data_IF_379979342193
#
_entry.id   IF_379979342193
#
_cell.length_a   1.000
_cell.length_b   1.000
_cell.length_c   1.000
_cell.angle_alpha   90.00
_cell.angle_beta   90.00
_cell.angle_gamma   90.00
#
_symmetry.space_group_name_H-M   'P 1'
#
loop_
_entity.id
_entity.type
_entity.pdbx_description
1 polymer ?
#
# COMPACT_ATOMS: atom_id res chain seq x y z
N UNK A 1 20.74 -17.82 -29.17
CA UNK A 1 19.38 -16.99 -29.07
C UNK A 1 18.97 -16.31 -27.68
N UNK A 2 18.85 -15.62 -27.18
CA UNK A 2 19.25 -14.55 -25.81
C UNK A 2 17.46 -14.44 -25.79
N UNK A 3 17.06 -14.73 -24.44
CA UNK A 3 15.30 -14.46 -24.95
C UNK A 3 15.39 -13.35 -24.09
N UNK A 4 14.89 -11.88 -25.36
CA UNK A 4 14.54 -10.72 -25.02
C UNK A 4 13.89 -10.48 -23.38
N UNK A 5 14.46 -10.23 -22.14
CA UNK A 5 13.77 -9.93 -21.05
C UNK A 5 12.46 -8.73 -21.01
N UNK A 6 11.35 -9.04 -20.92
CA UNK A 6 10.14 -8.49 -20.99
C UNK A 6 10.44 -7.21 -19.90
N UNK A 7 10.97 -6.47 -20.38
CA UNK A 7 10.94 -5.04 -20.24
C UNK A 7 9.60 -4.52 -19.08
N UNK A 8 9.43 -4.31 -18.19
CA UNK A 8 7.91 -3.99 -17.66
C UNK A 8 8.00 -2.66 -18.02
N UNK A 9 7.33 -2.25 -18.83
CA UNK A 9 7.45 -0.58 -18.95
C UNK A 9 6.75 0.12 -17.67
N UNK A 10 7.30 1.11 -17.53
CA UNK A 10 6.96 1.82 -16.09
C UNK A 10 5.63 2.63 -15.76
N UNK A 11 4.94 2.18 -16.90
CA UNK A 11 3.59 2.91 -16.77
C UNK A 11 2.67 1.46 -16.34
N UNK A 12 2.87 1.07 -15.86
CA UNK A 12 1.75 -0.35 -15.35
C UNK A 12 1.40 -0.05 -14.36
N UNK A 13 2.08 0.48 -13.00
CA UNK A 13 2.21 0.64 -11.65
C UNK A 13 1.88 1.38 -11.48
N UNK A 14 1.37 2.81 -12.05
CA UNK A 14 0.91 3.87 -11.80
C UNK A 14 0.23 4.46 -12.39
N UNK A 15 -1.09 5.56 -11.93
CA UNK A 15 -2.05 5.51 -12.47
C UNK A 15 -2.38 7.46 -12.60
N UNK A 16 -2.82 8.37 -13.08
CA UNK A 16 -3.01 9.83 -13.11
C UNK A 16 -4.19 10.02 -12.12
N UNK A 17 -3.73 11.19 -11.52
CA UNK A 17 -5.25 11.72 -10.86
C UNK A 17 -6.49 12.42 -11.79
N UNK A 18 -6.56 12.51 -13.35
CA UNK A 18 -7.06 12.82 -14.37
C UNK A 18 -7.78 11.66 -14.42
N UNK A 19 -7.21 10.33 -14.72
CA UNK A 19 -7.69 9.04 -15.19
C UNK A 19 -8.53 8.58 -13.84
N UNK A 20 -7.72 8.82 -12.42
CA UNK A 20 -8.78 7.94 -11.06
C UNK A 20 -10.11 9.19 -11.17
N UNK A 21 -10.10 10.64 -11.64
CA UNK A 21 -11.40 11.30 -11.53
C UNK A 21 -12.43 10.61 -12.65
N UNK A 22 -11.90 9.99 -13.49
CA UNK A 22 -12.74 9.39 -14.40
C UNK A 22 -13.11 8.33 -13.94
N UNK A 23 -13.15 7.43 -13.59
CA UNK A 23 -12.93 6.14 -12.91
C UNK A 23 -13.60 6.33 -11.69
N UNK A 24 -13.98 7.20 -10.82
CA UNK A 24 -14.64 7.09 -9.37
C UNK A 24 -15.74 6.48 -9.06
N UNK A 25 -16.42 6.14 -10.71
CA UNK A 25 -17.84 5.57 -10.25
C UNK A 25 -17.68 3.87 -10.80
N UNK A 26 -16.33 3.06 -10.84
CA UNK A 26 -16.51 1.70 -11.24
C UNK A 26 -16.64 1.66 -10.01
N UNK A 27 -17.38 0.59 -10.53
CA UNK A 27 -18.07 -0.48 -8.91
C UNK A 27 -16.64 -1.77 -9.20
N UNK A 28 -16.57 -2.05 -9.72
CA UNK A 28 -14.71 -2.88 -9.51
C UNK A 28 -13.66 -1.84 -9.12
N UNK A 29 -13.54 -0.86 -8.99
CA UNK A 29 -12.52 0.21 -8.19
C UNK A 29 -12.10 0.28 -7.09
N UNK A 30 -11.42 0.04 -6.32
CA UNK A 30 -11.49 0.35 -4.71
C UNK A 30 -10.18 1.30 -4.43
N UNK A 31 -10.24 2.42 -4.14
CA UNK A 31 -9.62 3.83 -3.84
C UNK A 31 -9.22 3.73 -2.16
N UNK A 32 -7.42 3.74 -2.06
CA UNK A 32 -7.23 3.42 -0.75
C UNK A 32 -6.27 4.66 -0.09
N UNK A 33 -7.13 5.30 0.84
CA UNK A 33 -6.07 5.70 2.10
C UNK A 33 -5.10 5.05 2.79
N UNK A 34 -3.77 5.51 2.20
CA UNK A 34 -2.46 5.04 3.23
C UNK A 34 -1.89 6.38 3.79
N UNK A 35 -2.32 7.24 4.40
CA UNK A 35 -2.05 8.83 4.85
C UNK A 35 -1.43 8.06 6.05
N UNK A 36 -0.13 8.71 6.65
CA UNK A 36 0.43 8.26 7.68
C UNK A 36 1.75 8.97 8.13
N UNK A 37 2.37 8.52 8.88
CA UNK A 37 3.51 8.75 9.36
C UNK A 37 4.81 8.46 10.36
N UNK A 38 5.93 8.32 9.94
CA UNK A 38 6.93 8.23 10.77
C UNK A 38 7.60 8.99 11.19
N UNK A 39 7.52 8.99 12.56
CA UNK A 39 7.98 10.41 13.42
C UNK A 39 9.11 9.74 14.43
N UNK A 40 10.41 10.30 14.09
CA UNK A 40 11.91 9.46 14.63
C UNK A 40 12.38 10.88 15.59
N UNK A 41 12.51 10.35 16.64
CA UNK A 41 13.14 10.74 17.60
C UNK A 41 14.46 10.34 18.14
N UNK A 42 15.46 11.40 18.27
CA UNK A 42 16.79 10.63 18.70
C UNK A 42 17.37 11.35 20.48
N UNK A 43 17.44 10.18 20.95
CA UNK A 43 17.90 10.70 22.82
C UNK A 43 18.71 9.62 22.74
N UNK A 44 19.95 10.74 23.31
CA UNK A 44 21.26 9.93 23.74
C UNK A 44 21.96 8.88 22.63
N UNK A 45 21.61 9.13 21.56
CA UNK A 45 22.54 8.00 20.16
C UNK A 45 21.19 6.87 20.24
N UNK A 46 20.26 7.19 20.60
CA UNK A 46 19.19 5.87 20.42
C UNK A 46 18.31 6.64 19.85
N UNK A 47 17.46 6.08 19.19
CA UNK A 47 15.96 6.40 17.69
C UNK A 47 14.97 5.37 17.86
N UNK A 48 14.36 6.33 18.56
CA UNK A 48 12.71 5.80 18.42
C UNK A 48 12.01 6.09 17.41
N UNK A 49 11.06 5.33 16.92
CA UNK A 49 10.27 5.40 15.73
C UNK A 49 8.80 5.35 16.15
N UNK A 50 7.82 6.31 16.42
CA UNK A 50 6.59 6.26 16.67
C UNK A 50 6.01 6.22 14.68
N UNK A 51 5.11 4.92 15.19
CA UNK A 51 4.20 5.14 13.75
C UNK A 51 2.69 5.21 13.82
N UNK A 52 2.11 5.97 12.65
CA UNK A 52 1.14 6.15 13.09
C UNK A 52 0.22 6.73 11.77
N UNK A 53 -1.11 6.00 11.77
CA UNK A 53 -2.01 6.01 10.41
C UNK A 53 -2.70 7.56 11.21
N UNK A 54 -2.69 8.06 9.88
CA UNK A 54 -3.63 9.64 9.58
C UNK A 54 -5.22 9.49 9.56
N UNK A 55 -5.91 8.81 10.36
CA UNK A 55 -7.09 8.69 10.76
C UNK A 55 -7.80 10.02 10.29
N UNK A 56 -7.74 10.62 11.20
CA UNK A 56 -8.26 12.44 11.68
C UNK A 56 -8.19 13.15 10.19
N UNK A 57 -7.14 12.68 9.24
CA UNK A 57 -6.71 13.77 8.35
C UNK A 57 -7.81 12.35 7.04
N UNK A 58 -7.82 11.36 7.19
CA UNK A 58 -8.85 11.12 6.28
C UNK A 58 -10.59 11.62 6.62
N UNK A 59 -10.97 11.55 7.82
CA UNK A 59 -12.34 12.26 8.24
C UNK A 59 -12.21 13.19 8.05
N UNK A 60 -11.35 14.37 7.79
CA UNK A 60 -11.50 15.79 7.23
C UNK A 60 -11.60 16.12 5.91
N UNK A 61 -10.78 15.20 4.98
CA UNK A 61 -10.84 14.86 3.67
C UNK A 61 -10.46 13.96 3.07
N UNK A 62 -11.19 13.25 2.15
CA UNK A 62 -9.92 11.99 1.41
C UNK A 62 -10.71 12.00 -0.03
N UNK A 63 -10.14 11.44 -0.95
CA UNK A 63 -10.49 11.28 -2.60
C UNK A 63 -11.77 10.42 -2.48
N UNK A 64 -13.02 10.75 -3.22
CA UNK A 64 -14.55 10.51 -2.94
C UNK A 64 -14.70 8.75 -3.80
N UNK A 65 -14.86 7.75 -2.39
CA UNK A 65 -15.01 6.69 -2.67
C UNK A 65 -13.81 5.97 -1.84
N UNK A 66 -13.07 6.66 -1.31
CA UNK A 66 -11.59 5.90 -0.77
C UNK A 66 -12.15 5.35 0.84
N UNK A 67 -11.40 3.94 0.80
CA UNK A 67 -11.30 3.24 1.99
C UNK A 67 -10.55 3.78 2.73
N UNK A 68 -10.21 3.84 4.01
CA UNK A 68 -8.95 3.77 4.56
C UNK A 68 -8.44 2.23 5.54
N UNK A 69 -7.32 2.47 5.29
CA UNK A 69 -6.18 1.50 5.72
C UNK A 69 -5.60 1.93 6.74
N UNK A 70 -5.31 1.92 8.02
CA UNK A 70 -3.82 2.43 8.83
C UNK A 70 -3.08 1.11 8.90
N UNK A 71 -2.29 1.84 7.93
CA UNK A 71 -0.57 1.37 7.70
C UNK A 71 -0.18 0.67 9.00
N UNK A 72 -0.25 1.29 9.94
CA UNK A 72 0.66 0.59 11.18
C UNK A 72 0.34 -0.18 11.98
N UNK A 73 -1.08 -0.78 11.46
CA UNK A 73 -1.99 -1.77 12.56
C UNK A 73 -3.05 -2.69 12.02
N UNK A 74 -3.22 -2.45 10.75
CA UNK A 74 -4.45 -3.21 9.39
C UNK A 74 -3.47 -3.96 8.92
N UNK A 75 -2.22 -4.04 8.44
CA UNK A 75 -1.71 -4.43 7.51
C UNK A 75 -0.30 -4.93 8.08
N UNK A 76 -0.09 -4.99 9.08
CA UNK A 76 1.14 -5.32 10.07
C UNK A 76 0.50 -6.79 11.36
N UNK A 77 1.67 -7.27 11.14
CA UNK A 77 1.51 -8.17 12.53
C UNK A 77 2.34 -7.71 13.58
N UNK A 78 0.76 -7.78 14.51
CA UNK A 78 1.39 -6.97 15.61
C UNK A 78 1.84 -7.51 16.95
N UNK A 79 2.31 -9.92 16.80
CA UNK A 79 2.36 -10.49 17.09
C UNK A 79 3.84 -10.95 17.28
N UNK A 80 4.45 -10.12 16.31
CA UNK A 80 6.18 -9.81 15.72
C UNK A 80 6.64 -9.26 16.52
N UNK A 81 8.03 -9.46 17.00
CA UNK A 81 8.89 -8.76 17.98
C UNK A 81 9.49 -7.84 17.07
N UNK A 82 9.94 -7.99 15.56
CA UNK A 82 10.33 -7.12 14.89
C UNK A 82 8.86 -6.29 14.26
N UNK A 83 9.29 -4.70 14.40
CA UNK A 83 8.12 -3.85 14.03
C UNK A 83 7.67 -3.92 12.75
N UNK A 84 6.55 -3.48 12.44
CA UNK A 84 6.47 -3.04 10.94
C UNK A 84 6.36 -4.64 10.04
N UNK A 85 6.41 -5.54 10.08
CA UNK A 85 6.40 -7.05 9.69
C UNK A 85 5.01 -7.05 9.04
N UNK A 86 5.26 -7.93 8.12
CA UNK A 86 3.54 -7.73 7.27
C UNK A 86 2.56 -8.84 7.90
N UNK A 87 1.74 -8.33 8.12
CA UNK A 87 0.30 -9.40 8.74
C UNK A 87 0.22 -10.72 8.32
N UNK A 88 0.11 -11.71 9.19
CA UNK A 88 0.00 -12.89 7.98
C UNK A 88 -1.31 -12.62 7.16
N UNK A 89 -1.24 -14.03 6.51
CA UNK A 89 -2.18 -14.22 5.52
C UNK A 89 -3.61 -13.86 6.07
N UNK A 90 -4.12 -14.83 6.74
CA UNK A 90 -5.66 -14.58 7.09
C UNK A 90 -5.91 -13.60 7.44
N UNK A 91 -4.92 -12.78 8.69
CA UNK A 91 -5.48 -11.46 9.11
C UNK A 91 -5.52 -10.14 7.97
N UNK A 92 -4.65 -10.53 6.79
CA UNK A 92 -4.23 -9.54 6.11
C UNK A 92 -6.13 -9.47 5.13
N UNK A 93 -6.33 -11.09 4.50
CA UNK A 93 -7.04 -11.25 3.65
C UNK A 93 -8.83 -11.21 4.36
N UNK A 94 -8.62 -11.06 5.79
CA UNK A 94 -10.04 -10.78 6.47
C UNK A 94 -10.19 -9.19 6.43
N UNK A 95 -8.74 -8.40 6.62
CA UNK A 95 -8.84 -6.90 6.86
C UNK A 95 -9.25 -6.62 5.40
N UNK A 96 -8.94 -6.92 4.27
CA UNK A 96 -9.14 -6.66 2.79
C UNK A 96 -10.66 -6.82 2.95
N UNK A 97 -11.28 -8.35 2.82
CA UNK A 97 -12.50 -8.55 2.79
C UNK A 97 -13.68 -8.09 3.24
N UNK A 98 -13.20 -7.31 4.55
CA UNK A 98 -14.36 -6.41 5.55
C UNK A 98 -14.40 -5.12 4.51
N UNK A 99 -12.93 -4.64 4.61
CA UNK A 99 -13.13 -3.80 3.68
C UNK A 99 -13.77 -3.61 1.95
N UNK A 100 -14.06 -4.58 1.63
CA UNK A 100 -14.98 -4.86 -0.01
C UNK A 100 -13.71 -4.66 -0.89
N UNK A 101 -12.58 -4.95 -0.32
CA UNK A 101 -11.48 -5.34 -1.62
C UNK A 101 -11.54 -7.03 -1.73
N UNK A 102 -11.20 -8.14 -2.84
CA UNK A 102 -11.39 -8.51 -2.92
C UNK A 102 -10.98 -9.09 -4.29
N UNK A 103 -10.94 -10.34 -4.64
CA UNK A 103 -10.02 -10.83 -5.92
C UNK A 103 -10.24 -10.45 -7.37
N UNK A 104 -11.57 -9.89 -7.69
CA UNK A 104 -11.91 -9.02 -8.72
C UNK A 104 -11.37 -7.55 -8.88
N UNK A 105 -11.26 -6.99 -7.71
CA UNK A 105 -11.21 -5.67 -7.55
C UNK A 105 -9.63 -4.80 -8.57
N UNK A 106 -9.93 -3.85 -8.65
CA UNK A 106 -8.70 -2.64 -9.33
C UNK A 106 -8.07 -2.27 -7.71
N UNK A 107 -7.41 -2.21 -7.02
CA UNK A 107 -6.84 -1.47 -6.25
C UNK A 107 -5.85 0.00 -6.24
N UNK A 108 -6.18 1.39 -6.06
CA UNK A 108 -5.58 2.46 -6.47
C UNK A 108 -5.22 2.78 -5.26
N UNK A 109 -4.07 2.75 -5.01
CA UNK A 109 -3.52 3.54 -3.43
C UNK A 109 -2.91 4.55 -3.52
N UNK A 110 -3.07 5.34 -2.67
CA UNK A 110 -2.30 6.84 -2.41
C UNK A 110 -2.03 7.38 -1.16
N UNK A 111 -1.12 7.81 -1.01
CA UNK A 111 -1.36 8.78 0.42
C UNK A 111 -0.78 9.80 0.41
N UNK A 112 -0.31 10.81 1.06
CA UNK A 112 0.42 12.05 1.26
C UNK A 112 1.97 12.18 1.20
N UNK A 113 2.87 11.63 1.03
CA UNK A 113 3.91 10.80 1.43
C UNK A 113 4.66 11.50 0.25
N UNK A 114 5.87 12.54 -0.10
CA UNK A 114 6.76 12.70 -1.24
C UNK A 114 7.25 11.20 -1.63
N UNK A 115 7.81 10.31 -1.53
CA UNK A 115 7.83 9.37 -1.82
C UNK A 115 7.04 7.84 -1.83
N UNK A 116 5.98 8.64 -1.67
CA UNK A 116 4.20 7.31 -2.02
C UNK A 116 5.12 6.20 -0.74
N UNK A 117 5.38 6.66 0.24
CA UNK A 117 6.26 5.30 1.15
C UNK A 117 4.68 4.52 1.80
N UNK A 118 3.74 5.21 2.09
CA UNK A 118 2.89 3.85 2.53
C UNK A 118 1.82 3.62 1.33
N UNK A 119 1.64 4.12 0.40
CA UNK A 119 0.85 3.79 -0.83
C UNK A 119 1.16 1.76 -1.45
N UNK A 120 3.09 2.50 -1.30
CA UNK A 120 4.19 1.38 -2.00
C UNK A 120 3.94 0.31 -1.29
N UNK A 121 3.77 0.54 0.30
CA UNK A 121 3.89 -0.54 1.41
C UNK A 121 2.41 -1.22 1.09
N UNK A 122 1.13 -0.60 1.25
CA UNK A 122 0.04 -1.52 0.49
C UNK A 122 0.16 -2.21 -0.84
N UNK A 123 0.63 -1.10 -1.99
CA UNK A 123 0.84 -1.97 -2.98
C UNK A 123 1.59 -3.46 -3.47
N UNK A 124 3.26 -3.31 -2.28
CA UNK A 124 3.92 -4.75 -2.34
C UNK A 124 2.67 -5.39 -1.46
N UNK A 125 2.48 -5.04 -0.38
CA UNK A 125 1.85 -6.88 0.36
C UNK A 125 0.47 -6.64 -0.32
N UNK A 126 0.06 -6.78 -0.88
CA UNK A 126 -1.55 -6.84 -2.02
C UNK A 126 -0.33 -8.08 -3.07
N UNK A 127 0.62 -7.44 -3.30
CA UNK A 127 1.46 -8.13 -4.50
C UNK A 127 2.22 -9.61 -4.17
N UNK A 128 2.71 -8.88 -2.22
CA UNK A 128 2.88 -10.67 -1.77
C UNK A 128 1.87 -11.45 -1.29
N UNK A 129 0.89 -10.89 -1.25
CA UNK A 129 -0.39 -11.71 -0.85
C UNK A 129 -0.89 -12.25 -2.63
N UNK A 130 -0.29 -12.18 -3.60
CA UNK A 130 -0.96 -12.44 -5.28
C UNK A 130 -1.97 -11.60 -5.67
N UNK A 131 -2.39 -10.57 -5.30
CA UNK A 131 -3.20 -9.45 -5.93
C UNK A 131 -2.30 -8.73 -6.44
N UNK A 132 -2.45 -8.52 -8.26
CA UNK A 132 -1.12 -8.21 -8.53
C UNK A 132 -2.11 -6.98 -9.31
N UNK A 133 -3.38 -6.66 -9.30
CA UNK A 133 -4.95 -5.58 -9.76
C UNK A 133 -4.38 -4.42 -8.94
N UNK A 134 -3.23 -3.67 -8.29
CA UNK A 134 -3.03 -2.84 -7.65
C UNK A 134 -1.97 -1.73 -8.41
N UNK A 135 -2.27 0.05 -8.42
CA UNK A 135 -1.33 0.53 -8.89
C UNK A 135 -1.62 1.61 -7.60
N UNK A 136 -0.76 2.38 -8.14
CA UNK A 136 -0.10 3.76 -7.22
C UNK A 136 -0.31 5.24 -7.95
N UNK A 137 -1.57 6.01 -7.14
CA UNK A 137 -1.90 7.30 -7.36
C UNK A 137 -0.65 8.29 -8.20
N UNK A 138 0.15 8.43 -9.16
CA UNK A 138 0.68 9.52 -9.64
C UNK A 138 0.50 10.70 -8.69
N UNK A 139 1.47 11.10 -7.88
CA UNK A 139 1.52 12.16 -7.63
C UNK A 139 0.69 12.32 -5.96
N UNK A 140 -0.03 11.49 -5.71
CA UNK A 140 -0.91 11.29 -4.71
C UNK A 140 -1.71 12.33 -3.81
N UNK A 141 -2.13 12.01 -2.77
CA UNK A 141 -3.52 13.38 -2.71
C UNK A 141 -3.00 14.71 -2.52
N UNK A 142 -1.69 14.95 -2.16
CA UNK A 142 -1.08 16.53 -2.55
C UNK A 142 -1.23 16.95 -3.84
N UNK A 143 -0.81 16.57 -4.88
CA UNK A 143 -1.33 16.75 -6.36
C UNK A 143 -2.96 16.60 -6.50
N UNK A 144 -4.23 15.86 -6.39
CA UNK A 144 -5.05 15.60 -6.24
C UNK A 144 -5.84 17.06 -5.47
N UNK A 145 -5.29 17.41 -4.31
CA UNK A 145 -5.52 18.64 -4.12
C UNK A 145 -4.97 19.88 -4.55
N UNK A 146 -4.18 19.97 -5.05
CA UNK A 146 -3.08 20.88 -5.73
C UNK A 146 -4.06 20.98 -7.04
N UNK A 147 -4.72 19.95 -7.74
CA UNK A 147 -5.66 20.23 -8.74
C UNK A 147 -7.10 20.47 -8.86
N UNK A 148 -7.26 20.75 -7.34
CA UNK A 148 -8.76 21.29 -7.02
C UNK A 148 -10.18 20.32 -6.81
N UNK A 149 -9.19 19.25 -7.11
CA UNK A 149 -10.46 18.02 -7.43
C UNK A 149 -11.11 17.99 -6.16
N UNK A 150 -12.52 16.86 -6.11
CA UNK A 150 -13.46 17.17 -4.78
C UNK A 150 -12.75 16.33 -3.88
N UNK A 151 -13.35 16.26 -2.37
CA UNK A 151 -12.74 15.69 -1.72
C UNK A 151 -14.13 15.23 -0.87
N UNK A 152 -14.13 13.91 -0.03
CA UNK A 152 -15.57 13.78 0.75
C UNK A 152 -15.07 13.24 1.44
N UNK A 153 -15.92 13.16 2.99
CA UNK A 153 -15.47 13.31 4.55
C UNK A 153 -16.51 12.51 5.24
N UNK A 154 -17.64 11.60 4.29
CA UNK A 154 -18.19 10.62 4.63
C UNK A 154 -17.36 9.31 4.56
N UNK A 155 -17.16 8.68 5.42
CA UNK A 155 -16.57 7.16 5.39
C UNK A 155 -17.00 6.29 4.13
N UNK A 156 -16.45 5.47 3.48
CA UNK A 156 -16.86 5.08 2.11
C UNK A 156 -17.48 3.73 2.74
N UNK A 157 -18.40 2.82 2.25
CA UNK A 157 -18.47 1.50 2.24
C UNK A 157 -18.74 0.30 1.30
N UNK A 158 -18.59 -0.13 1.67
CA UNK A 158 -18.40 -1.66 0.43
C UNK A 158 -18.75 -2.72 0.61
N UNK A 159 -19.60 -3.67 0.28
CA UNK A 159 -20.30 -4.99 0.55
C UNK A 159 -18.50 -6.08 0.86
N UNK A 160 -18.82 -6.54 1.79
CA UNK A 160 -17.53 -7.36 2.06
C UNK A 160 -17.15 -8.43 1.08
N UNK A 161 -16.10 -8.74 0.58
CA UNK A 161 -15.80 -9.27 -0.46
C UNK A 161 -14.85 -10.31 -0.28
N UNK A 162 -14.50 -11.22 -0.87
CA UNK A 162 -13.28 -12.29 -0.79
C UNK A 162 -12.08 -11.98 -1.32
N UNK A 163 -10.86 -12.12 -0.37
CA UNK A 163 -9.63 -12.10 -0.69
C UNK A 163 -8.84 -13.15 -0.62
N UNK A 164 -8.54 -14.12 -1.68
CA UNK A 164 -7.55 -15.37 -1.31
C UNK A 164 -6.18 -14.89 -1.46
N UNK A 165 -5.93 -15.33 -0.53
CA UNK A 165 -4.33 -14.95 -0.37
C UNK A 165 -2.95 -16.41 -1.32
N UNK A 166 -2.54 -15.30 -2.29
CA UNK A 166 -1.25 -16.53 -2.03
C UNK A 166 -0.14 -15.74 -2.37
N UNK A 167 0.71 -16.25 -1.58
CA UNK A 167 2.10 -15.88 -1.07
C UNK A 167 2.92 -15.82 -2.08
N UNK A 168 3.58 -14.85 -2.60
CA UNK A 168 4.83 -14.98 -3.05
C UNK A 168 6.39 -14.80 -2.58
N UNK A 169 6.69 -15.54 -2.35
CA UNK A 169 7.83 -15.93 -0.63
C UNK A 169 9.34 -15.03 -1.49
N UNK A 170 9.15 -15.15 -2.68
CA UNK A 170 10.47 -14.74 -3.73
C UNK A 170 10.39 -12.71 -3.86
N UNK A 171 8.89 -12.54 -2.84
CA UNK A 171 8.57 -10.67 -3.21
C UNK A 171 9.49 -10.50 -1.46
N UNK A 172 9.85 -11.34 -0.94
CA UNK A 172 10.19 -11.35 0.65
C UNK A 172 11.45 -11.79 1.36
N UNK A 173 12.85 -11.43 1.44
CA UNK A 173 14.01 -12.29 2.07
C UNK A 173 14.09 -11.59 3.30
N UNK A 174 14.49 -13.22 4.21
CA UNK A 174 14.72 -12.85 5.48
C UNK A 174 16.21 -12.74 6.02
N UNK A 175 16.25 -11.81 7.22
CA UNK A 175 17.59 -11.60 7.84
C UNK A 175 18.54 -12.75 7.56
N UNK A 176 18.28 -14.29 7.69
CA UNK A 176 19.15 -15.08 7.39
C UNK A 176 18.92 -15.57 6.01
N UNK A 177 18.48 -15.31 5.21
CA UNK A 177 18.66 -15.04 3.69
C UNK A 177 19.50 -14.42 3.47
N UNK A 178 19.73 -12.90 3.64
CA UNK A 178 20.23 -12.44 3.56
C UNK A 178 21.83 -11.95 4.13
N UNK A 179 21.79 -12.95 5.08
CA UNK A 179 23.15 -13.01 5.62
C UNK A 179 23.93 -13.78 4.73
N UNK A 180 23.23 -14.93 4.22
CA UNK A 180 23.54 -16.05 3.58
C UNK A 180 24.51 -15.58 2.13
N UNK A 181 23.80 -14.66 1.99
CA UNK A 181 23.98 -13.99 0.74
C UNK A 181 25.12 -12.74 0.67
N UNK A 182 25.60 -12.47 2.15
CA UNK A 182 26.69 -11.47 2.00
C UNK A 182 27.99 -12.09 1.57
N UNK A 183 28.62 -10.39 0.94
CA UNK A 183 30.09 -10.92 0.08
C UNK A 183 30.06 -11.83 -1.24
N UNK A 184 28.63 -11.84 -1.54
CA UNK A 184 28.83 -11.73 -2.86
C UNK A 184 28.88 -11.01 -4.13
N UNK A 185 29.87 -10.93 -4.93
CA UNK A 185 29.93 -9.19 -5.53
C UNK A 185 29.11 -8.90 -6.84
N UNK A 186 27.98 -10.16 -6.84
CA UNK A 186 26.93 -9.42 -8.12
C UNK A 186 25.39 -8.88 -7.60
N UNK A 187 25.69 -9.40 -5.81
CA UNK A 187 24.63 -9.02 -5.43
C UNK A 187 24.80 -7.57 -4.55
N UNK A 188 23.45 -6.79 -4.76
CA UNK A 188 22.88 -5.30 -4.26
C UNK A 188 22.30 -5.24 -3.03
N UNK A 189 22.45 -4.90 -2.13
CA UNK A 189 21.65 -5.08 -0.72
C UNK A 189 21.14 -3.74 -0.62
#
# INVERSE_FOLDING_TARGET
MIGEEQHMERSGFLVETTWLAEHLHDPHLRVVDMRGYVRTTEHAGVQEAVYEGAREEYEQGHIPGALYIDWSSDIVDADDEVEAQVAPAQRFAEVMGKLGIGDQHLVVVYDAHPASQFATRLWWALTYYGHSEVVVLNGGFSRWQRENRPLEQRPSVYPPATFTPVVQPQLRATAQEVLALLGQSDLAL
#
